data_IF_790056109947
#
_entry.id   IF_790056109947
#
_cell.length_a   1.000
_cell.length_b   1.000
_cell.length_c   1.000
_cell.angle_alpha   90.00
_cell.angle_beta   90.00
_cell.angle_gamma   90.00
#
_symmetry.space_group_name_H-M   'P 1'
#
loop_
_entity.id
_entity.type
_entity.pdbx_description
1 polymer ?
#
# COMPACT_ATOMS: atom_id res chain seq x y z
N UNK A 1 -14.99 -3.71 -18.13
CA UNK A 1 -14.16 -2.32 -16.75
C UNK A 1 -13.06 -3.41 -16.51
N UNK A 2 -11.40 -3.10 -16.63
CA UNK A 2 -10.45 -3.92 -15.90
C UNK A 2 -10.82 -3.88 -14.56
N UNK A 3 -10.56 -5.11 -13.93
CA UNK A 3 -10.47 -4.98 -12.33
C UNK A 3 -9.62 -3.40 -11.68
N UNK A 4 -10.24 -3.27 -10.64
CA UNK A 4 -9.24 -2.21 -9.90
C UNK A 4 -7.81 -3.01 -9.85
N UNK A 5 -6.91 -2.15 -10.47
CA UNK A 5 -5.57 -2.81 -9.86
C UNK A 5 -5.16 -2.37 -8.45
N UNK A 6 -5.08 -3.43 -7.79
CA UNK A 6 -4.58 -3.45 -6.20
C UNK A 6 -3.79 -2.30 -6.03
N UNK A 7 -2.88 -2.60 -6.54
CA UNK A 7 -1.64 -1.66 -6.49
C UNK A 7 -2.39 -0.18 -6.32
N UNK A 8 -3.22 0.37 -7.18
CA UNK A 8 -4.08 1.45 -7.18
C UNK A 8 -5.22 1.96 -6.40
N UNK A 9 -5.55 0.84 -5.22
CA UNK A 9 -6.30 0.99 -4.78
C UNK A 9 -5.43 1.51 -3.26
N UNK A 10 -4.74 0.79 -3.09
CA UNK A 10 -3.82 1.05 -1.86
C UNK A 10 -2.97 2.48 -2.10
N UNK A 11 -2.06 2.58 -3.17
CA UNK A 11 -1.49 3.24 -3.28
C UNK A 11 -1.83 4.87 -3.07
N UNK A 12 -3.26 4.87 -3.06
CA UNK A 12 -3.64 6.52 -3.25
C UNK A 12 -4.21 7.20 -1.58
N UNK A 13 -4.54 5.95 -1.09
CA UNK A 13 -4.63 6.34 0.38
C UNK A 13 -3.07 6.17 1.19
N UNK A 14 -2.06 5.27 0.66
CA UNK A 14 -1.02 5.49 1.63
C UNK A 14 -0.38 7.13 1.21
N UNK A 15 -0.49 7.20 0.19
CA UNK A 15 -0.14 8.65 -0.30
C UNK A 15 -0.75 9.89 0.62
N UNK A 16 -1.96 9.67 0.97
CA UNK A 16 -2.77 9.86 1.85
C UNK A 16 -2.17 10.14 3.58
N UNK A 17 -1.91 9.32 3.54
CA UNK A 17 -0.56 9.24 4.96
C UNK A 17 0.28 10.29 4.93
N UNK A 18 0.83 10.91 4.01
CA UNK A 18 1.97 11.75 3.93
C UNK A 18 3.00 11.38 4.79
N UNK A 19 3.63 10.07 4.81
CA UNK A 19 4.79 9.47 5.54
C UNK A 19 5.55 8.31 4.18
N UNK A 20 7.15 8.37 4.28
CA UNK A 20 8.00 7.72 3.48
C UNK A 20 7.04 6.57 3.51
N UNK A 21 7.18 5.97 2.26
CA UNK A 21 6.82 4.34 2.46
C UNK A 21 7.51 4.01 1.00
N UNK A 22 7.39 2.37 1.01
CA UNK A 22 7.60 1.74 -0.13
C UNK A 22 7.39 0.68 -0.27
N UNK A 23 6.87 0.10 -1.38
CA UNK A 23 5.79 -1.03 -1.86
C UNK A 23 7.40 -2.48 -2.22
N UNK A 24 6.81 -3.19 -1.38
CA UNK A 24 8.56 -4.10 -1.35
C UNK A 24 7.14 -5.69 -1.63
N UNK A 25 7.74 -7.01 -1.16
CA UNK A 25 7.36 -8.18 -1.93
C UNK A 25 7.66 -8.58 -3.14
N UNK A 26 6.42 -9.37 -3.74
CA UNK A 26 6.53 -10.05 -4.57
C UNK A 26 5.80 -8.80 -5.71
N UNK A 27 4.69 -7.62 -5.31
CA UNK A 27 4.90 -6.51 -6.22
C UNK A 27 5.57 -5.68 -6.46
N UNK A 28 6.57 -5.50 -5.67
CA UNK A 28 8.16 -4.80 -6.15
C UNK A 28 8.87 -5.76 -7.06
N UNK A 29 9.11 -7.39 -6.56
CA UNK A 29 9.74 -8.10 -7.67
C UNK A 29 8.99 -8.09 -8.75
N UNK A 30 7.82 -8.09 -9.18
CA UNK A 30 7.46 -7.88 -10.83
C UNK A 30 7.40 -6.86 -11.21
N UNK A 31 7.53 -5.36 -10.49
CA UNK A 31 7.68 -3.94 -11.03
C UNK A 31 9.21 -4.46 -11.62
N UNK A 32 10.26 -5.12 -10.88
CA UNK A 32 11.37 -5.14 -10.89
C UNK A 32 11.42 -6.20 -12.18
N UNK A 33 10.71 -6.71 -12.60
CA UNK A 33 11.44 -7.55 -13.86
C UNK A 33 11.02 -9.11 -13.60
N UNK A 34 11.01 -9.78 -12.50
CA UNK A 34 10.72 -10.98 -11.40
C UNK A 34 9.13 -11.34 -11.67
N UNK A 35 8.77 -12.47 -12.51
CA UNK A 35 7.67 -13.20 -12.74
C UNK A 35 7.24 -13.66 -11.49
N UNK A 36 5.79 -13.09 -10.83
CA UNK A 36 5.51 -13.83 -10.15
C UNK A 36 4.33 -13.58 -10.19
N UNK A 37 3.30 -14.41 -9.20
CA UNK A 37 1.74 -14.24 -8.72
C UNK A 37 1.56 -14.09 -7.25
N UNK A 38 1.05 -12.88 -6.99
CA UNK A 38 0.55 -12.25 -5.49
C UNK A 38 -0.63 -11.79 -6.16
N UNK A 39 -1.45 -11.97 -4.73
CA UNK A 39 -2.19 -11.87 -4.22
C UNK A 39 -3.21 -10.59 -3.14
N UNK A 40 -1.82 -10.33 -2.61
CA UNK A 40 -1.78 -9.02 -1.61
C UNK A 40 -0.57 -7.91 -1.98
N UNK A 41 -0.69 -7.12 -1.17
CA UNK A 41 0.35 -5.67 -1.59
C UNK A 41 0.91 -5.67 0.29
N UNK A 42 2.46 -5.77 0.09
CA UNK A 42 3.51 -5.72 1.03
C UNK A 42 4.33 -4.41 0.88
N UNK A 43 4.03 -3.34 2.20
CA UNK A 43 4.15 -2.58 2.49
C UNK A 43 4.96 -1.88 3.69
N UNK A 44 6.26 -0.97 3.49
CA UNK A 44 7.00 -1.02 4.73
C UNK A 44 6.99 0.69 4.72
N UNK A 45 6.15 1.55 6.27
CA UNK A 45 5.86 2.54 6.27
C UNK A 45 6.41 3.25 7.52
N UNK A 46 7.00 4.78 7.13
CA UNK A 46 8.01 5.25 8.55
C UNK A 46 6.78 5.82 9.34
N UNK A 47 6.66 4.76 10.54
CA UNK A 47 5.76 5.47 11.35
C UNK A 47 6.37 6.52 12.29
N UNK A 48 5.47 7.71 12.49
CA UNK A 48 5.54 8.57 13.95
C UNK A 48 4.05 8.97 14.30
N UNK A 49 3.85 9.60 14.99
CA UNK A 49 2.61 9.85 15.76
C UNK A 49 1.50 10.44 15.24
N UNK A 50 2.27 11.28 14.42
CA UNK A 50 1.29 11.74 13.12
C UNK A 50 0.50 11.65 12.32
N UNK A 51 1.56 10.56 11.43
CA UNK A 51 1.44 9.51 10.72
C UNK A 51 0.78 8.22 11.14
N UNK A 52 0.85 8.06 12.51
CA UNK A 52 0.17 6.68 12.90
C UNK A 52 -2.00 7.49 12.82
N UNK A 53 -2.05 8.48 13.29
CA UNK A 53 -3.03 8.98 12.55
C UNK A 53 -3.80 9.08 11.93
N UNK A 54 -2.92 9.57 10.56
CA UNK A 54 -3.53 9.21 9.40
C UNK A 54 -4.03 8.16 8.94
N UNK A 55 -2.48 6.59 9.40
CA UNK A 55 -2.85 5.80 8.87
C UNK A 55 -4.46 5.15 9.22
N UNK A 56 -4.58 5.30 10.40
CA UNK A 56 -5.79 4.84 11.00
C UNK A 56 -7.21 5.76 10.71
N UNK A 57 -6.65 7.36 10.13
CA UNK A 57 -7.95 7.39 9.31
C UNK A 57 -8.14 6.94 7.56
N UNK A 58 -6.92 6.72 7.14
CA UNK A 58 -6.69 6.17 5.85
C UNK A 58 -7.31 4.99 5.79
N UNK A 59 -7.34 3.90 6.63
CA UNK A 59 -7.28 2.65 6.64
C UNK A 59 -8.72 2.18 7.54
N UNK A 60 -9.54 2.34 7.89
CA UNK A 60 -10.75 2.35 9.12
C UNK A 60 -10.86 0.85 8.91
N UNK A 61 -11.39 0.79 10.53
CA UNK A 61 -11.17 -1.06 10.61
C UNK A 61 -13.01 -1.64 10.21
N UNK A 62 -13.55 -0.58 9.89
CA UNK A 62 -15.23 -0.81 9.01
C UNK A 62 -14.59 -1.47 7.54
N UNK A 63 -13.81 -1.14 6.87
CA UNK A 63 -13.20 -1.11 5.58
C UNK A 63 -12.44 -2.53 5.75
N UNK A 64 -11.43 -2.44 7.13
CA UNK A 64 -10.46 -3.74 6.61
C UNK A 64 -10.76 -4.14 7.79
#
# INVERSE_FOLDING_TARGET
>A
MPEPDELSLFAVRLEAIDAPYMITGATAAILYGQPRVTNDLDVVLAIDDASRARLLHAFPEAEF
#
